data_IF_483340552884
#
_entry.id   IF_483340552884
#
_cell.length_a   1.000
_cell.length_b   1.000
_cell.length_c   1.000
_cell.angle_alpha   90.00
_cell.angle_beta   90.00
_cell.angle_gamma   90.00
#
_symmetry.space_group_name_H-M   'P 1'
#
loop_
_entity.id
_entity.type
_entity.pdbx_description
1 polymer ?
#
# COMPACT_ATOMS: atom_id res chain seq x y z
N UNK A 1 -60.90 41.99 -30.31
CA UNK A 1 -59.17 41.48 -30.10
C UNK A 1 -59.06 40.51 -28.77
N UNK A 2 -58.22 39.79 -29.16
CA UNK A 2 -57.51 38.90 -28.21
C UNK A 2 -58.00 37.84 -27.50
N UNK A 3 -58.41 36.32 -28.20
CA UNK A 3 -58.06 35.34 -27.84
C UNK A 3 -56.94 35.08 -26.66
N UNK A 4 -57.60 34.24 -25.36
CA UNK A 4 -56.41 33.93 -24.05
C UNK A 4 -56.19 32.17 -24.55
N UNK A 5 -56.04 31.76 -24.89
CA UNK A 5 -55.48 30.11 -24.53
C UNK A 5 -54.61 30.34 -24.01
N UNK A 6 -53.79 29.27 -22.67
CA UNK A 6 -52.67 29.23 -22.06
C UNK A 6 -53.04 27.63 -21.88
N UNK A 7 -52.82 26.21 -22.47
CA UNK A 7 -51.18 26.00 -22.69
C UNK A 7 -51.09 24.59 -21.51
N UNK A 8 -51.69 23.39 -21.81
CA UNK A 8 -50.57 22.36 -21.11
C UNK A 8 -49.70 22.17 -22.33
N UNK A 9 -48.19 22.16 -21.95
CA UNK A 9 -47.10 21.64 -22.17
C UNK A 9 -45.94 21.69 -21.52
N UNK A 10 -45.67 19.98 -20.73
CA UNK A 10 -44.53 20.19 -19.86
C UNK A 10 -43.95 19.01 -20.50
N UNK A 11 -43.19 19.17 -21.74
CA UNK A 11 -42.45 18.16 -22.05
C UNK A 11 -41.75 18.62 -23.00
N UNK A 12 -39.91 18.32 -22.80
CA UNK A 12 -39.05 18.54 -23.82
C UNK A 12 -38.02 19.47 -23.57
N UNK A 13 -37.54 19.27 -22.40
CA UNK A 13 -35.61 19.59 -22.73
C UNK A 13 -35.08 18.57 -22.55
N UNK A 14 -34.47 18.18 -23.43
CA UNK A 14 -33.31 17.12 -23.63
C UNK A 14 -32.11 18.26 -24.24
N UNK A 15 -31.09 18.08 -22.90
CA UNK A 15 -30.03 19.17 -23.23
C UNK A 15 -29.01 18.11 -23.32
N UNK A 16 -28.40 17.66 -23.95
CA UNK A 16 -27.20 16.78 -24.06
C UNK A 16 -25.99 17.05 -23.24
N UNK A 17 -25.74 16.12 -22.29
CA UNK A 17 -24.74 16.42 -21.39
C UNK A 17 -23.52 15.31 -22.06
N UNK A 18 -22.59 15.97 -22.61
CA UNK A 18 -21.50 15.18 -23.20
C UNK A 18 -20.84 14.31 -22.16
N UNK A 19 -20.16 13.33 -22.52
CA UNK A 19 -19.57 12.51 -21.89
C UNK A 19 -17.86 13.39 -21.11
N UNK A 20 -18.08 13.91 -20.24
CA UNK A 20 -17.17 14.13 -19.23
C UNK A 20 -15.90 13.14 -19.42
N UNK A 21 -14.88 12.96 -20.34
CA UNK A 21 -13.95 12.10 -20.64
C UNK A 21 -12.81 12.28 -19.22
N UNK A 22 -13.14 11.01 -18.30
CA UNK A 22 -12.01 11.09 -17.35
C UNK A 22 -11.11 10.14 -18.33
N UNK A 23 -10.22 10.41 -19.48
CA UNK A 23 -9.41 10.28 -19.42
C UNK A 23 -7.85 10.78 -19.26
N UNK A 24 -7.08 9.55 -19.00
CA UNK A 24 -5.40 9.97 -18.53
C UNK A 24 -4.82 11.01 -17.42
N UNK A 25 -4.93 10.24 -16.37
CA UNK A 25 -3.96 10.69 -15.81
C UNK A 25 -3.04 9.71 -14.51
N UNK A 26 -3.85 8.44 -14.96
CA UNK A 26 -2.89 7.22 -14.44
C UNK A 26 -1.96 6.25 -15.83
N UNK A 27 -1.40 7.53 -16.48
CA UNK A 27 -0.04 6.97 -16.87
C UNK A 27 0.81 7.67 -16.61
N UNK A 28 0.96 8.29 -15.52
CA UNK A 28 2.63 8.56 -15.25
C UNK A 28 3.27 8.12 -13.75
N UNK A 29 3.23 7.03 -14.04
CA UNK A 29 3.67 5.67 -13.60
C UNK A 29 5.30 6.62 -12.95
N UNK A 30 5.91 7.58 -12.62
CA UNK A 30 7.04 8.44 -12.11
C UNK A 30 7.86 7.60 -12.53
N UNK A 31 8.36 7.34 -13.44
CA UNK A 31 9.87 6.73 -13.54
C UNK A 31 10.92 8.05 -12.68
N UNK A 32 10.21 8.47 -11.70
CA UNK A 32 10.90 9.27 -10.78
C UNK A 32 12.92 8.62 -11.11
N UNK A 33 13.82 9.35 -11.24
CA UNK A 33 15.12 8.52 -10.89
C UNK A 33 15.42 8.08 -9.26
N UNK A 34 15.35 6.42 -9.25
CA UNK A 34 15.18 5.84 -8.09
C UNK A 34 16.42 6.82 -7.25
N UNK A 35 16.19 6.61 -5.79
CA UNK A 35 16.92 7.59 -4.99
C UNK A 35 18.25 6.52 -5.26
N UNK A 36 19.50 6.92 -5.45
CA UNK A 36 21.09 6.07 -5.80
C UNK A 36 21.30 4.75 -4.42
N UNK A 37 20.63 5.17 -3.46
CA UNK A 37 20.79 4.57 -2.05
C UNK A 37 19.79 3.02 -2.35
N UNK A 38 18.40 3.55 -2.81
CA UNK A 38 17.38 2.74 -3.13
C UNK A 38 17.75 1.70 -4.14
N UNK A 39 18.70 2.07 -5.04
CA UNK A 39 18.83 1.28 -6.16
C UNK A 39 19.49 0.54 -5.80
N UNK A 40 20.58 0.61 -4.87
CA UNK A 40 21.76 -0.39 -4.24
C UNK A 40 20.82 -1.16 -3.51
N UNK A 41 20.34 -0.65 -2.98
CA UNK A 41 19.67 -1.31 -1.80
C UNK A 41 18.42 -2.49 -2.29
N UNK A 42 17.82 -2.18 -3.71
CA UNK A 42 17.07 -3.22 -4.47
C UNK A 42 17.92 -4.16 -5.11
N UNK A 43 18.76 -3.71 -5.18
CA UNK A 43 19.57 -5.56 -5.42
C UNK A 43 19.71 -5.99 -4.24
N UNK A 44 19.76 -5.59 -3.29
CA UNK A 44 19.73 -6.86 -1.95
C UNK A 44 18.32 -7.56 -1.99
N UNK A 45 17.51 -6.89 -1.96
CA UNK A 45 15.95 -6.66 -1.59
C UNK A 45 15.73 -7.71 -2.79
N UNK A 46 15.94 -7.58 -3.99
CA UNK A 46 15.89 -8.60 -5.57
C UNK A 46 16.35 -10.21 -5.17
N UNK A 47 17.28 -9.79 -4.43
CA UNK A 47 18.00 -11.11 -3.42
C UNK A 47 17.25 -11.94 -2.84
N UNK A 48 16.84 -11.54 -2.35
CA UNK A 48 15.78 -11.50 -0.80
C UNK A 48 16.76 -11.53 0.69
N UNK A 49 17.76 -10.38 0.23
CA UNK A 49 18.61 -10.22 1.60
C UNK A 49 18.05 -9.41 2.44
N UNK A 50 17.26 -9.16 3.38
CA UNK A 50 16.09 -8.05 3.61
C UNK A 50 16.77 -7.49 5.14
N UNK A 51 17.71 -8.87 5.47
CA UNK A 51 18.64 -7.95 6.84
C UNK A 51 19.93 -7.04 6.15
N UNK A 52 21.05 -7.49 4.82
CA UNK A 52 21.70 -6.79 4.84
C UNK A 52 20.79 -5.30 4.23
N UNK A 53 20.14 -5.45 3.21
CA UNK A 53 19.01 -4.29 3.08
C UNK A 53 18.52 -2.97 4.05
N UNK A 54 18.31 -3.72 5.44
CA UNK A 54 17.77 -2.99 6.58
C UNK A 54 19.20 -2.34 6.92
N UNK A 55 20.40 -3.19 7.55
CA UNK A 55 21.70 -2.55 7.38
C UNK A 55 21.70 -1.07 7.06
N UNK A 56 22.01 -1.52 5.68
CA UNK A 56 22.58 -0.79 4.55
C UNK A 56 21.57 0.94 4.90
N UNK A 57 20.16 0.92 4.26
CA UNK A 57 19.03 1.91 4.72
C UNK A 57 19.39 2.49 5.61
N UNK A 58 19.35 1.39 6.99
CA UNK A 58 19.28 2.14 8.22
C UNK A 58 20.36 3.70 8.38
N UNK A 59 21.71 3.39 8.07
CA UNK A 59 23.01 4.05 7.57
C UNK A 59 22.55 5.38 6.59
N UNK A 60 21.96 4.84 5.70
CA UNK A 60 21.36 6.04 4.43
C UNK A 60 20.69 6.96 4.88
N UNK A 61 20.40 7.52 5.95
CA UNK A 61 19.65 8.72 5.91
C UNK A 61 18.07 8.41 6.66
N UNK A 62 17.18 9.97 6.34
CA UNK A 62 16.13 10.04 6.78
C UNK A 62 15.06 10.46 5.98
N UNK A 63 15.70 10.11 4.77
CA UNK A 63 14.69 10.32 3.23
C UNK A 63 13.17 9.28 3.34
N UNK A 64 12.08 9.94 3.57
CA UNK A 64 10.89 9.25 3.53
C UNK A 64 10.98 7.62 3.07
N UNK A 65 11.46 8.30 1.57
CA UNK A 65 11.49 6.60 0.91
C UNK A 65 12.27 5.64 1.11
N UNK A 66 13.60 5.99 1.42
CA UNK A 66 14.21 5.57 2.66
C UNK A 66 13.91 4.75 3.52
N UNK A 67 13.40 5.53 3.98
CA UNK A 67 12.83 4.98 5.56
C UNK A 67 11.46 3.65 5.52
N UNK A 68 10.59 4.19 4.50
CA UNK A 68 10.04 3.53 3.75
C UNK A 68 10.44 2.22 4.08
N UNK A 69 11.46 2.36 2.81
CA UNK A 69 12.04 0.66 2.29
C UNK A 69 12.58 0.19 3.40
N UNK A 70 13.40 0.61 4.78
CA UNK A 70 13.76 -0.05 5.80
C UNK A 70 12.85 -0.69 6.51
N UNK A 71 11.60 -0.13 6.71
CA UNK A 71 10.03 -0.54 7.39
C UNK A 71 9.88 -1.44 7.02
N UNK A 72 9.90 -2.17 5.39
CA UNK A 72 9.45 -3.08 5.02
C UNK A 72 10.75 -4.16 5.27
N UNK A 73 11.87 -3.63 4.74
CA UNK A 73 12.63 -4.67 5.44
C UNK A 73 12.61 -5.80 6.79
N UNK A 74 12.56 -4.84 7.64
CA UNK A 74 12.07 -4.99 9.09
C UNK A 74 11.33 -5.57 9.17
N UNK A 75 9.86 -5.37 8.82
CA UNK A 75 8.72 -6.26 9.03
C UNK A 75 8.99 -8.03 8.43
N UNK A 76 9.91 -7.53 7.18
CA UNK A 76 9.91 -9.17 6.45
C UNK A 76 10.89 -9.97 7.11
N UNK A 77 11.64 -8.90 7.66
CA UNK A 77 12.74 -9.86 8.90
C UNK A 77 12.63 -10.22 10.46
N UNK A 78 11.30 -9.73 10.65
CA UNK A 78 10.20 -10.09 11.92
C UNK A 78 10.77 -9.08 12.52
N UNK A 79 11.93 -8.03 12.57
CA UNK A 79 12.01 -7.17 13.33
C UNK A 79 10.39 -5.94 13.47
N UNK A 80 9.50 -6.45 14.26
CA UNK A 80 7.99 -5.28 13.98
C UNK A 80 8.54 -4.46 14.84
N UNK A 81 9.08 -4.20 15.95
CA UNK A 81 9.04 -3.35 16.95
C UNK A 81 9.69 -1.78 16.26
N UNK A 82 10.76 -2.33 16.02
CA UNK A 82 11.93 -1.37 15.03
C UNK A 82 10.92 -0.63 13.66
N UNK A 83 10.15 -1.55 12.75
CA UNK A 83 9.33 -1.26 11.35
C UNK A 83 8.09 -0.31 11.76
N UNK A 84 7.88 -0.42 13.25
CA UNK A 84 6.92 0.37 13.75
C UNK A 84 7.57 1.44 13.94
N UNK A 85 8.66 1.80 14.78
CA UNK A 85 9.13 3.08 15.30
C UNK A 85 9.98 3.46 13.98
N UNK A 86 10.30 2.58 13.04
CA UNK A 86 10.95 3.87 11.73
C UNK A 86 9.75 4.33 10.98
N UNK A 87 8.36 3.39 10.77
CA UNK A 87 7.17 4.23 10.23
C UNK A 87 6.73 5.52 10.92
N UNK A 88 6.66 5.12 12.61
CA UNK A 88 6.22 6.38 13.43
C UNK A 88 6.96 7.60 13.24
N UNK A 89 8.17 7.42 12.67
CA UNK A 89 9.08 8.78 12.78
C UNK A 89 9.05 9.71 11.66
N UNK A 90 8.53 8.97 10.62
CA UNK A 90 7.99 10.16 9.38
C UNK A 90 6.97 9.82 9.00
N UNK A 91 5.83 9.09 9.20
CA UNK A 91 4.46 9.22 8.94
C UNK A 91 3.46 9.92 9.77
N UNK A 92 4.04 9.97 11.13
CA UNK A 92 3.11 11.12 12.11
C UNK A 92 3.81 12.18 12.26
N UNK A 93 3.36 12.83 12.74
CA UNK A 93 3.73 14.48 13.02
C UNK A 93 3.76 14.31 14.78
N UNK A 94 5.77 14.04 15.24
CA UNK A 94 6.00 14.18 16.01
C UNK A 94 5.15 14.73 17.54
N UNK A 95 5.24 13.83 18.42
CA UNK A 95 4.66 14.00 19.53
C UNK A 95 3.08 13.86 19.39
N UNK A 96 2.28 13.62 18.39
CA UNK A 96 1.09 13.63 17.96
C UNK A 96 0.44 11.96 17.83
N UNK A 97 -0.49 11.55 17.38
CA UNK A 97 -1.03 10.78 16.95
C UNK A 97 -1.51 11.05 15.35
N UNK A 98 -1.55 12.49 14.64
CA UNK A 98 -1.38 12.55 13.73
C UNK A 98 -0.86 12.06 12.60
N UNK A 99 -1.33 12.11 11.18
CA UNK A 99 -0.46 11.48 10.11
C UNK A 99 -0.02 12.73 9.73
N UNK A 100 1.09 12.64 8.49
CA UNK A 100 2.05 14.23 7.91
C UNK A 100 0.98 14.12 6.53
N UNK A 101 0.26 14.57 5.70
CA UNK A 101 -0.23 14.29 4.41
C UNK A 101 0.62 15.00 3.51
N UNK A 102 2.03 14.63 3.67
CA UNK A 102 3.10 14.81 2.19
C UNK A 102 3.33 13.41 2.36
N UNK A 103 3.06 12.60 3.64
CA UNK A 103 3.37 10.94 2.75
C UNK A 103 2.93 10.23 2.46
N UNK A 104 3.31 9.15 1.37
CA UNK A 104 3.04 8.71 0.90
C UNK A 104 2.21 7.63 1.28
N UNK A 105 1.00 7.24 0.25
CA UNK A 105 -0.17 6.24 0.92
C UNK A 105 0.43 4.73 0.85
N UNK A 106 0.95 4.54 -0.01
CA UNK A 106 1.81 3.40 0.58
C UNK A 106 2.82 3.23 1.73
N UNK A 107 3.52 4.74 2.09
CA UNK A 107 3.65 4.73 3.41
C UNK A 107 3.03 4.68 4.38
N UNK A 108 2.07 4.73 4.44
CA UNK A 108 0.86 4.91 5.76
C UNK A 108 0.42 3.48 5.40
N UNK A 109 -0.29 2.79 4.32
CA UNK A 109 -0.42 1.60 4.67
C UNK A 109 0.59 0.38 5.23
N UNK A 110 1.77 0.37 4.63
CA UNK A 110 3.29 -0.58 5.45
C UNK A 110 3.28 0.34 6.70
N UNK A 111 2.87 1.48 6.99
CA UNK A 111 2.65 1.44 8.71
C UNK A 111 1.67 1.14 9.04
N UNK A 112 0.45 0.81 9.11
CA UNK A 112 -0.71 0.04 8.67
C UNK A 112 -0.62 -1.69 9.68
N UNK A 113 0.03 -1.93 7.95
CA UNK A 113 0.94 -3.27 8.31
C UNK A 113 1.80 -3.44 9.05
N UNK A 114 2.68 -2.41 9.44
CA UNK A 114 3.74 -2.66 10.88
C UNK A 114 2.41 -2.91 12.03
N UNK A 115 1.63 -1.84 12.42
CA UNK A 115 0.96 -2.22 13.28
C UNK A 115 0.14 -3.37 13.77
N UNK A 116 -0.69 -3.82 12.74
CA UNK A 116 -1.20 -5.07 12.51
C UNK A 116 -0.19 -6.38 12.88
N UNK A 117 0.99 -6.30 12.70
CA UNK A 117 2.05 -7.19 13.10
C UNK A 117 2.51 -6.98 14.79
N UNK A 118 2.43 -5.45 15.45
CA UNK A 118 2.81 -5.92 16.07
C UNK A 118 1.68 -6.14 16.95
N UNK A 119 0.16 -6.39 17.03
CA UNK A 119 -1.32 -6.22 17.67
C UNK A 119 -1.56 -5.13 17.64
N UNK A 120 -1.28 -4.32 16.93
CA UNK A 120 -2.29 -2.94 17.26
C UNK A 120 -3.33 -2.71 16.00
N UNK A 121 -4.33 -2.93 15.92
CA UNK A 121 -5.55 -3.16 15.34
C UNK A 121 -6.65 -1.62 15.20
N UNK A 122 -6.42 -1.09 16.01
CA UNK A 122 -6.94 0.11 16.22
C UNK A 122 -6.32 1.38 16.00
N UNK A 123 -4.62 1.46 15.63
CA UNK A 123 -4.12 2.35 15.54
C UNK A 123 -3.71 2.19 13.76
N UNK A 124 -3.90 0.40 13.16
CA UNK A 124 -3.84 0.26 11.64
C UNK A 124 -5.41 0.58 11.10
N UNK A 125 -6.71 0.87 11.77
CA UNK A 125 -7.62 1.03 11.29
C UNK A 125 -7.79 2.54 11.30
N UNK A 126 -6.99 3.47 11.92
CA UNK A 126 -7.09 4.83 12.12
C UNK A 126 -6.41 5.22 10.92
N UNK A 127 -5.31 4.89 10.64
CA UNK A 127 -3.98 4.61 9.63
C UNK A 127 -5.18 4.48 8.23
N UNK A 128 -5.45 3.55 8.14
CA UNK A 128 -6.23 3.24 6.83
C UNK A 128 -7.35 4.07 6.46
N UNK A 129 -8.09 4.95 7.38
CA UNK A 129 -9.19 5.72 7.17
C UNK A 129 -8.84 6.98 6.83
N UNK A 130 -7.30 7.57 7.06
CA UNK A 130 -7.19 8.64 6.85
C UNK A 130 -6.24 8.37 4.71
N UNK A 131 -6.83 6.93 4.41
CA UNK A 131 -6.18 6.77 2.71
C UNK A 131 -7.28 6.93 1.99
N UNK A 132 -7.26 7.99 1.60
CA UNK A 132 -8.33 8.16 -0.21
C UNK A 132 -7.96 7.75 -1.20
N UNK A 133 -7.78 6.69 -1.45
CA UNK A 133 -7.66 5.54 -2.08
C UNK A 133 -8.31 4.48 -2.47
N UNK A 134 -9.59 4.66 -2.70
CA UNK A 134 -10.57 3.58 -2.91
C UNK A 134 -10.04 2.09 -3.65
N UNK A 135 -9.01 2.57 -4.68
CA UNK A 135 -8.67 1.16 -5.62
C UNK A 135 -7.13 0.87 -5.29
N UNK A 136 -6.75 1.07 -4.41
CA UNK A 136 -5.78 0.04 -3.84
C UNK A 136 -6.14 -1.43 -3.15
N UNK A 137 -5.67 -1.93 -3.79
CA UNK A 137 -5.92 -3.42 -3.92
C UNK A 137 -4.96 -3.94 -2.34
N UNK A 138 -4.15 -3.26 -1.66
CA UNK A 138 -3.41 -3.51 -0.51
C UNK A 138 -4.64 -2.74 0.86
N UNK A 139 -5.14 -1.92 0.68
CA UNK A 139 -5.57 -1.52 1.54
C UNK A 139 -6.86 -2.51 1.74
N UNK A 140 -7.53 -2.99 0.63
CA UNK A 140 -8.61 -3.92 0.44
C UNK A 140 -8.48 -5.41 1.46
N UNK A 141 -7.02 -5.58 1.07
CA UNK A 141 -6.43 -6.72 1.62
C UNK A 141 -6.33 -6.58 3.25
N UNK A 142 -5.72 -5.38 3.50
CA UNK A 142 -5.50 -5.10 5.10
C UNK A 142 -6.66 -4.76 6.00
N UNK A 143 -7.84 -4.44 5.35
CA UNK A 143 -9.23 -4.28 5.95
C UNK A 143 -9.69 -6.08 6.00
N UNK A 144 -8.99 -6.97 5.04
CA UNK A 144 -10.03 -8.43 4.95
C UNK A 144 -9.52 -8.72 5.99
N UNK A 145 -7.57 -8.92 6.16
CA UNK A 145 -6.97 -9.21 7.15
C UNK A 145 -7.54 -9.33 8.84
N UNK A 146 -7.86 -7.87 9.24
CA UNK A 146 -8.84 -7.19 9.79
C UNK A 146 -10.06 -7.91 10.07
N UNK A 147 -10.89 -7.88 9.18
CA UNK A 147 -12.32 -8.60 9.25
C UNK A 147 -12.50 -10.07 9.46
N UNK A 148 -11.60 -10.89 8.82
CA UNK A 148 -11.00 -12.22 8.91
C UNK A 148 -10.94 -12.62 10.65
N UNK A 149 -9.75 -11.73 11.12
CA UNK A 149 -9.28 -12.14 12.82
C UNK A 149 -10.47 -11.27 13.55
N UNK A 150 -11.53 -10.59 12.97
CA UNK A 150 -12.45 -10.01 14.23
C UNK A 150 -13.77 -11.12 14.09
N UNK A 151 -13.53 -12.58 13.16
CA UNK A 151 -14.65 -13.55 12.92
C UNK A 151 -14.10 -14.46 14.43
N UNK A 152 -12.68 -14.42 14.70
CA UNK A 152 -11.87 -15.12 15.52
C UNK A 152 -12.42 -14.96 16.76
N UNK A 153 -12.84 -13.59 17.29
CA UNK A 153 -13.20 -13.30 18.29
C UNK A 153 -14.84 -14.01 18.79
N UNK A 154 -14.09 -14.06 20.24
CA UNK A 154 -15.55 -14.35 20.86
C UNK A 154 -16.94 -13.69 21.24
N UNK A 155 -18.34 -13.74 20.93
CA UNK A 155 -18.66 -12.69 20.70
C UNK A 155 -18.45 -11.48 21.72
N UNK A 156 -18.67 -11.71 23.21
CA UNK A 156 -18.22 -10.84 24.09
C UNK A 156 -16.97 -10.21 23.58
N UNK A 157 -16.18 -10.59 23.24
CA UNK A 157 -14.61 -9.90 22.76
C UNK A 157 -15.48 -9.16 21.21
N UNK A 158 -15.44 -9.36 20.67
CA UNK A 158 -15.68 -8.58 19.42
C UNK A 158 -16.78 -7.65 19.91
N UNK A 159 -17.93 -7.52 20.47
CA UNK A 159 -18.36 -6.39 21.19
C UNK A 159 -17.96 -5.36 22.03
N UNK A 160 -17.12 -5.55 22.96
CA UNK A 160 -16.06 -5.23 23.24
C UNK A 160 -14.83 -4.43 22.40
N UNK A 161 -14.41 -5.07 21.47
CA UNK A 161 -13.72 -4.72 20.22
C UNK A 161 -14.16 -3.46 19.64
N UNK A 162 -15.74 -3.72 19.17
CA UNK A 162 -16.69 -3.40 18.71
C UNK A 162 -17.13 -1.75 19.12
N UNK A 163 -17.52 -1.95 20.24
CA UNK A 163 -17.95 -0.20 21.24
C UNK A 163 -16.68 -0.07 21.71
N UNK A 164 -15.55 -0.57 22.15
CA UNK A 164 -14.75 0.35 23.72
C UNK A 164 -12.82 0.40 22.65
N UNK A 165 -13.26 -0.19 21.63
CA UNK A 165 -11.71 -0.33 20.68
C UNK A 165 -10.70 -0.70 21.77
N UNK A 166 -11.26 -1.66 22.40
CA UNK A 166 -10.09 -2.67 23.40
C UNK A 166 -9.69 -3.55 22.81
N UNK A 167 -8.57 -3.79 22.42
CA UNK A 167 -7.39 -4.95 21.99
C UNK A 167 -7.72 -5.64 22.78
N UNK A 168 -7.96 -7.15 22.43
CA UNK A 168 -7.33 -8.46 22.99
C UNK A 168 -5.96 -8.21 23.19
N UNK A 169 -5.89 -8.75 24.70
CA UNK A 169 -4.42 -9.46 24.93
C UNK A 169 -4.23 -10.24 23.61
N UNK A 170 -2.68 -10.34 23.29
CA UNK A 170 -1.81 -11.09 22.68
C UNK A 170 -2.67 -10.85 21.10
N UNK A 171 -3.31 -10.23 20.26
CA UNK A 171 -3.89 -9.84 19.38
C UNK A 171 -2.70 -10.28 18.61
N UNK A 172 -3.39 -11.01 17.67
CA UNK A 172 -2.51 -11.66 16.45
C UNK A 172 -3.50 -11.46 14.77
N UNK A 173 -3.15 -10.39 14.09
CA UNK A 173 -3.72 -10.75 13.09
C UNK A 173 -2.88 -11.15 11.73
N UNK A 174 -3.51 -12.33 11.28
CA UNK A 174 -2.65 -12.98 10.67
C UNK A 174 -2.95 -12.33 9.11
N UNK A 175 -1.38 -11.79 8.30
CA UNK A 175 -1.32 -11.42 7.15
C UNK A 175 -1.27 -12.98 6.29
N UNK A 176 -2.18 -12.83 4.83
CA UNK A 176 -1.66 -13.90 3.81
C UNK A 176 -0.90 -13.56 2.64
N UNK A 177 -0.75 -12.55 3.15
CA UNK A 177 0.36 -12.25 2.07
C UNK A 177 1.82 -11.28 2.61
N UNK A 178 2.95 -11.10 1.55
CA UNK A 178 4.46 -10.65 2.09
C UNK A 178 3.81 -9.22 2.54
N UNK A 179 4.32 -8.78 4.11
CA UNK A 179 4.44 -7.54 4.42
C UNK A 179 5.30 -6.49 4.12
N UNK A 180 4.05 -5.62 3.72
CA UNK A 180 4.43 -4.00 2.85
C UNK A 180 4.55 -4.13 1.53
N UNK A 181 4.86 -3.25 0.45
CA UNK A 181 4.84 -2.80 -0.68
C UNK A 181 5.86 -1.67 -0.61
N UNK A 182 6.56 -1.65 -1.69
CA UNK A 182 7.85 -1.06 -2.31
C UNK A 182 7.48 -0.10 -3.38
N UNK A 183 7.80 1.52 -3.11
CA UNK A 183 7.25 2.11 -4.11
C UNK A 183 7.95 2.52 -5.40
N UNK A 184 8.99 0.92 -5.83
CA UNK A 184 9.73 0.97 -6.79
C UNK A 184 8.96 -0.68 -7.60
N UNK A 185 9.88 -0.95 -8.67
CA UNK A 185 9.32 -2.12 -9.12
C UNK A 185 10.47 -3.19 -8.67
N UNK A 186 10.22 -4.33 -7.91
CA UNK A 186 10.58 -5.22 -7.26
C UNK A 186 10.59 -6.45 -7.91
N UNK A 187 11.48 -7.01 -8.68
CA UNK A 187 11.23 -8.15 -8.98
C UNK A 187 12.27 -9.41 -8.08
N UNK A 188 11.46 -10.25 -7.19
CA UNK A 188 11.96 -10.68 -6.47
C UNK A 188 12.31 -12.04 -7.17
N UNK A 189 13.56 -12.57 -7.16
CA UNK A 189 13.88 -13.57 -7.88
C UNK A 189 13.35 -15.19 -6.76
N UNK A 190 12.30 -15.61 -7.35
CA UNK A 190 11.80 -16.59 -6.12
C UNK A 190 12.68 -17.71 -6.88
N UNK A 191 13.63 -18.47 -5.62
CA UNK A 191 14.31 -19.26 -5.73
C UNK A 191 13.86 -20.99 -6.62
N UNK A 192 13.92 -21.20 -7.68
CA UNK A 192 13.35 -22.30 -8.03
C UNK A 192 12.21 -22.60 -9.41
N UNK A 193 12.18 -21.07 -10.39
CA UNK A 193 11.65 -20.48 -11.47
C UNK A 193 12.90 -20.55 -12.68
N UNK A 194 13.19 -21.98 -13.55
CA UNK A 194 14.02 -21.64 -14.82
C UNK A 194 14.10 -20.30 -15.13
N UNK A 195 15.04 -19.79 -15.93
CA UNK A 195 14.93 -18.67 -16.26
C UNK A 195 14.74 -18.91 -17.79
N UNK A 196 13.61 -18.44 -18.02
CA UNK A 196 12.91 -18.45 -20.13
C UNK A 196 13.62 -17.48 -20.66
N UNK A 197 14.38 -17.04 -20.38
CA UNK A 197 15.13 -15.66 -21.08
C UNK A 197 16.27 -16.81 -21.83
N UNK A 198 16.47 -17.63 -21.97
CA UNK A 198 17.26 -18.53 -22.92
C UNK A 198 17.10 -18.83 -24.29
N UNK A 199 15.44 -18.59 -24.79
CA UNK A 199 15.22 -19.29 -25.99
C UNK A 199 14.85 -17.64 -26.83
N UNK A 200 15.75 -16.59 -26.52
CA UNK A 200 15.45 -15.44 -27.83
C UNK A 200 16.75 -15.63 -28.47
N UNK A 201 17.86 -16.06 -28.31
CA UNK A 201 19.38 -15.89 -29.19
C UNK A 201 19.49 -17.25 -30.43
N UNK A 202 18.83 -18.14 -30.05
CA UNK A 202 19.50 -19.43 -31.02
C UNK A 202 18.00 -19.35 -31.84
N UNK A 203 17.09 -18.31 -32.48
CA UNK A 203 16.33 -18.09 -33.70
C UNK A 203 16.71 -17.15 -34.76
N UNK A 204 18.19 -16.87 -34.58
CA UNK A 204 19.03 -15.48 -35.45
C UNK A 204 20.32 -16.10 -36.15
N UNK A 205 20.06 -17.68 -35.58
CA UNK A 205 21.47 -18.38 -36.57
C UNK A 205 21.07 -18.98 -37.97
N UNK A 206 19.85 -19.34 -38.07
CA UNK A 206 19.36 -20.31 -38.69
C UNK A 206 18.52 -19.93 -40.06
N UNK A 207 18.69 -18.55 -40.31
CA UNK A 207 18.28 -17.95 -41.65
C UNK A 207 18.98 -17.12 -42.41
N UNK A 208 20.46 -17.96 -42.46
CA UNK A 208 21.47 -17.35 -43.18
C UNK A 208 22.53 -18.29 -43.79
N UNK A 209 21.86 -19.43 -44.23
CA UNK A 209 22.73 -20.42 -44.89
C UNK A 209 21.93 -20.51 -45.97
#
# INVERSE_FOLDING_TARGET
>A
MSARTNNKDSNKLVAAAAPVAFSTVNAAKESRALNPTLQKACGLIQKGNFAAAADFLAAAGRDPNVRNALGVCLMRIGHVDQAVDVFRSFVLVPGTVLERPEVSFASKRNFATALLLKGLPSGAITVLADIRDPDSTRSAQLYAAIRRWEKTLSWFRWLDWKLNSIEPCNCQVVLDFEPGEFDFDVQIKRPGLPDDSGNASLKNAALSA
#
